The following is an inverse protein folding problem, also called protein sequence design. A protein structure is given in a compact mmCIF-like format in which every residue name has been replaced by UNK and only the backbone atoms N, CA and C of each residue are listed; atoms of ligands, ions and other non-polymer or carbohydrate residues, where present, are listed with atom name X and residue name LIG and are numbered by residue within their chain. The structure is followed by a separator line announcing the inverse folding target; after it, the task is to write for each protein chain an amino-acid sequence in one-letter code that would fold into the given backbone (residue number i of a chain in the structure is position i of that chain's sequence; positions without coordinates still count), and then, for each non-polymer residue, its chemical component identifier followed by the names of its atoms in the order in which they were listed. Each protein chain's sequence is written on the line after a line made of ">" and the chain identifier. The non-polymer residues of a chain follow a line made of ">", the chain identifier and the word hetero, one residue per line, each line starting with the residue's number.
data_IF_060661013927
#
_entry.id   IF_060661013927
#
_cell.length_a   1.000
_cell.length_b   1.000
_cell.length_c   1.000
_cell.angle_alpha   90.00
_cell.angle_beta   90.00
_cell.angle_gamma   90.00
#
_symmetry.space_group_name_H-M   'P 1'
#
loop_
_entity.id
_entity.type
_entity.pdbx_description
1 polymer ?
#
# COMPACT_ATOMS: atom_id res chain seq x y z
N UNK A 1 -4.18 20.79 -9.52
CA UNK A 1 -3.42 21.85 -8.04
C UNK A 1 -3.49 19.79 -7.11
N UNK A 2 -2.04 19.37 -6.97
CA UNK A 2 -2.55 18.07 -5.80
C UNK A 2 -2.69 18.71 -4.71
N UNK A 3 -3.58 18.11 -3.63
CA UNK A 3 -3.42 18.10 -2.28
C UNK A 3 -2.46 17.24 -1.53
N UNK A 4 -1.89 18.12 -1.10
CA UNK A 4 -0.43 17.19 -0.09
C UNK A 4 -0.94 16.76 1.24
N UNK A 5 -1.51 16.11 1.80
CA UNK A 5 -1.51 16.15 3.05
C UNK A 5 -0.33 15.19 3.92
N UNK A 6 0.59 15.98 5.10
CA UNK A 6 1.78 15.29 5.56
C UNK A 6 1.20 15.36 6.96
N UNK A 7 1.99 14.25 8.02
CA UNK A 7 2.15 14.17 8.99
C UNK A 7 3.07 14.10 9.92
N UNK A 8 3.07 15.00 10.24
CA UNK A 8 4.38 15.28 11.56
C UNK A 8 4.56 15.19 12.59
N UNK A 9 5.06 14.00 12.73
CA UNK A 9 5.13 13.03 14.31
C UNK A 9 6.70 12.68 14.60
N UNK A 10 6.64 12.33 15.59
CA UNK A 10 8.12 11.57 16.58
C UNK A 10 7.54 10.33 16.06
N UNK A 11 8.36 9.57 16.03
CA UNK A 11 8.25 7.95 15.92
C UNK A 11 8.04 7.24 16.75
N UNK A 12 8.31 7.74 17.92
CA UNK A 12 7.60 7.45 19.51
C UNK A 12 6.56 7.68 19.64
N UNK A 13 5.61 8.39 19.07
CA UNK A 13 4.36 9.31 19.30
C UNK A 13 3.59 8.30 19.25
N UNK A 14 4.06 7.35 17.90
CA UNK A 14 2.68 6.38 17.84
C UNK A 14 1.30 6.34 17.82
N UNK A 15 0.57 7.40 16.89
CA UNK A 15 -0.52 7.54 16.65
C UNK A 15 -1.22 7.46 14.98
N UNK A 16 -1.75 6.09 15.20
CA UNK A 16 -2.27 5.50 14.13
C UNK A 16 -3.51 6.27 13.66
N UNK A 17 -3.75 6.86 14.58
CA UNK A 17 -5.14 7.69 13.83
C UNK A 17 -5.24 8.81 12.28
N UNK A 18 -3.92 9.23 12.18
CA UNK A 18 -3.39 9.82 10.93
C UNK A 18 -4.01 8.65 9.88
N UNK A 19 -2.63 7.50 10.12
CA UNK A 19 -2.80 6.59 9.24
C UNK A 19 -4.16 5.98 9.10
N UNK A 20 -5.11 5.62 9.83
CA UNK A 20 -6.05 4.88 9.32
C UNK A 20 -6.77 5.82 8.50
N UNK A 21 -7.38 7.55 9.51
CA UNK A 21 -7.98 8.20 8.48
C UNK A 21 -7.36 8.49 7.23
N UNK A 22 -6.08 8.70 7.01
CA UNK A 22 -5.60 8.55 5.76
C UNK A 22 -6.02 7.33 4.79
N UNK A 23 -5.68 6.22 4.89
CA UNK A 23 -5.76 5.32 4.01
C UNK A 23 -7.23 4.68 3.60
N UNK A 24 -8.32 5.20 5.04
CA UNK A 24 -9.66 4.94 4.57
C UNK A 24 -10.18 5.83 4.07
N UNK A 25 -9.50 6.94 3.73
CA UNK A 25 -9.98 7.97 2.69
C UNK A 25 -9.78 7.70 0.90
N UNK A 26 -8.45 7.20 0.91
CA UNK A 26 -8.08 6.68 -0.21
C UNK A 26 -8.81 5.94 -0.97
N UNK A 27 -9.80 4.69 -0.87
CA UNK A 27 -10.41 4.07 -1.74
C UNK A 27 -9.82 2.94 -1.95
N UNK A 28 -9.95 1.54 -1.85
CA UNK A 28 -9.45 0.31 -2.26
C UNK A 28 -8.22 -0.15 -3.51
N UNK A 29 -8.99 1.08 -4.52
CA UNK A 29 -8.11 0.73 -5.48
C UNK A 29 -6.76 1.37 -5.08
N UNK A 30 -6.36 2.58 -4.83
CA UNK A 30 -5.31 3.47 -4.28
C UNK A 30 -4.53 2.95 -3.54
N UNK A 31 -5.38 1.84 -2.34
CA UNK A 31 -4.35 1.30 -1.49
C UNK A 31 -3.87 0.13 -1.64
N UNK A 32 -4.65 -0.41 -2.65
CA UNK A 32 -4.22 -1.62 -3.55
C UNK A 32 -2.85 -1.79 -4.21
N UNK A 33 -3.06 -0.33 -5.35
CA UNK A 33 -1.87 -0.19 -6.22
C UNK A 33 -0.50 0.13 -5.19
N UNK A 34 -1.12 1.36 -4.05
CA UNK A 34 0.50 1.22 -3.21
C UNK A 34 1.06 0.15 -2.82
N UNK A 35 0.15 -0.78 -2.08
CA UNK A 35 0.74 -2.02 -1.27
C UNK A 35 1.30 -2.58 -2.45
N UNK A 36 1.30 -3.02 -3.30
CA UNK A 36 1.08 -3.63 -4.88
C UNK A 36 3.02 -3.02 -5.00
N UNK A 37 2.73 -2.06 -5.05
CA UNK A 37 4.69 -0.92 -5.34
C UNK A 37 5.29 -1.43 -4.42
N UNK A 38 4.99 -1.25 -2.76
CA UNK A 38 5.88 -1.87 -2.09
C UNK A 38 6.26 -3.08 -1.95
N UNK A 39 5.53 -3.84 -2.24
CA UNK A 39 5.86 -5.46 -2.21
C UNK A 39 7.04 -5.43 -3.29
N UNK A 40 6.56 -5.31 -4.60
CA UNK A 40 7.55 -5.19 -5.61
C UNK A 40 9.21 -4.78 -5.40
N UNK A 41 9.23 -3.43 -4.72
CA UNK A 41 9.89 -3.18 -4.28
C UNK A 41 11.05 -3.94 -3.39
N UNK A 42 10.05 -4.23 -2.25
CA UNK A 42 10.27 -5.27 -1.32
C UNK A 42 11.39 -6.54 -2.43
N UNK A 43 10.53 -7.21 -2.64
CA UNK A 43 11.00 -8.22 -3.50
C UNK A 43 12.53 -7.78 -4.51
N UNK A 44 12.35 -6.85 -5.17
CA UNK A 44 13.33 -6.56 -6.06
C UNK A 44 14.72 -6.14 -5.03
N UNK A 45 14.76 -5.79 -3.82
CA UNK A 45 15.57 -5.07 -3.17
C UNK A 45 16.14 -6.56 -2.35
N UNK A 46 15.83 -7.65 -2.26
CA UNK A 46 16.25 -8.45 -1.52
C UNK A 46 16.17 -9.95 -2.86
N UNK A 47 16.21 -9.48 -3.85
CA UNK A 47 16.95 -10.28 -5.02
C UNK A 47 15.57 -11.33 -5.20
N UNK A 48 14.62 -11.47 -4.71
CA UNK A 48 13.03 -12.70 -5.15
C UNK A 48 12.61 -11.99 -6.64
N UNK A 49 12.26 -13.08 -7.11
CA UNK A 49 11.09 -12.83 -8.25
C UNK A 49 10.06 -12.18 -7.98
N UNK A 50 9.75 -11.13 -8.12
CA UNK A 50 8.80 -9.89 -8.12
C UNK A 50 7.39 -10.14 -9.50
N UNK A 51 7.87 -10.80 -10.16
CA UNK A 51 6.57 -11.19 -11.61
C UNK A 51 5.38 -11.99 -10.91
N UNK A 52 5.81 -12.63 -10.20
CA UNK A 52 4.35 -13.25 -9.19
C UNK A 52 3.62 -13.17 -8.02
N UNK A 53 3.36 -11.56 -7.55
CA UNK A 53 3.21 -11.15 -6.48
C UNK A 53 1.78 -12.21 -5.84
N UNK A 54 1.80 -12.75 -4.49
CA UNK A 54 0.92 -13.44 -4.10
C UNK A 54 -0.52 -12.68 -4.07
N UNK A 55 -0.37 -10.79 -4.01
CA UNK A 55 -1.11 -10.33 -3.66
C UNK A 55 -1.87 -10.11 -4.84
N UNK A 56 -1.78 -10.12 -6.52
CA UNK A 56 -2.20 -9.39 -7.10
C UNK A 56 -2.82 -11.32 -7.64
N UNK A 57 -2.43 -11.92 -7.48
CA UNK A 57 -3.44 -13.75 -7.86
C UNK A 57 -4.95 -13.26 -6.66
N UNK A 58 -4.37 -12.89 -5.62
CA UNK A 58 -5.86 -12.63 -4.42
C UNK A 58 -6.69 -12.24 -5.49
N UNK A 59 -6.72 -10.81 -6.27
CA UNK A 59 -7.59 -9.80 -6.71
C UNK A 59 -8.17 -10.31 -7.92
N UNK A 60 -7.07 -11.36 -8.88
CA UNK A 60 -7.33 -11.99 -9.88
C UNK A 60 -8.45 -12.98 -10.04
N UNK A 61 -8.30 -13.47 -8.80
CA UNK A 61 -9.42 -14.29 -8.14
C UNK A 61 -10.84 -13.87 -7.74
N UNK A 62 -10.75 -12.87 -6.95
CA UNK A 62 -11.87 -12.51 -6.51
C UNK A 62 -12.74 -11.68 -8.24
N UNK A 63 -12.09 -11.42 -9.17
CA UNK A 63 -12.52 -10.96 -10.29
C UNK A 63 -13.16 -11.57 -11.44
N UNK A 64 -12.99 -13.14 -11.09
CA UNK A 64 -13.09 -14.07 -12.24
C UNK A 64 -14.50 -15.14 -11.32
N UNK A 65 -15.87 -14.35 -10.67
CA UNK A 65 -16.91 -14.85 -10.18
C UNK A 65 -17.78 -14.20 -11.00
#
# INVERSE_FOLDING_TARGET
>A
MRIIEENYQRITDDRPSFDIRFWQSQGGRAIFEAVSEMLHDYFVIRGKDADELRLQRAVENFQKA
#
